data_IF_273078138461
#
_entry.id   IF_273078138461
#
_cell.length_a   1.000
_cell.length_b   1.000
_cell.length_c   1.000
_cell.angle_alpha   90.00
_cell.angle_beta   90.00
_cell.angle_gamma   90.00
#
_symmetry.space_group_name_H-M   'P 1'
#
loop_
_entity.id
_entity.type
_entity.pdbx_description
1 polymer ?
#
# COMPACT_ATOMS: atom_id res chain seq x y z
N UNK A 1 20.04 30.40 0.17
CA UNK A 1 18.43 30.07 0.35
C UNK A 1 17.69 29.84 1.37
N UNK A 2 16.95 30.41 2.67
CA UNK A 2 16.83 29.59 3.27
C UNK A 2 15.72 28.53 3.19
N UNK A 3 16.12 26.60 4.06
CA UNK A 3 15.27 26.07 4.05
C UNK A 3 14.02 26.93 4.19
N UNK A 4 12.50 26.27 3.10
CA UNK A 4 11.27 26.66 3.44
C UNK A 4 11.23 25.56 4.21
N UNK A 5 10.64 26.19 5.94
CA UNK A 5 10.14 25.70 6.82
C UNK A 5 8.69 25.69 6.31
N UNK A 6 8.22 24.01 6.26
CA UNK A 6 7.32 23.40 5.74
C UNK A 6 6.54 22.89 7.32
N UNK A 7 6.75 23.88 7.92
CA UNK A 7 5.96 23.06 9.34
C UNK A 7 4.60 23.17 9.55
N UNK A 8 3.44 23.59 8.51
CA UNK A 8 2.38 23.57 8.54
C UNK A 8 1.30 22.86 7.55
N UNK A 9 2.10 22.46 7.18
CA UNK A 9 1.35 20.99 5.66
C UNK A 9 0.56 20.21 7.01
N UNK A 10 -0.70 20.16 6.26
CA UNK A 10 -1.85 19.66 7.17
C UNK A 10 -1.98 17.68 6.66
N UNK A 11 -1.07 17.69 5.52
CA UNK A 11 -1.26 16.23 5.30
C UNK A 11 0.47 15.31 5.66
N UNK A 12 0.94 16.28 5.87
CA UNK A 12 2.75 15.36 6.81
C UNK A 12 2.34 14.73 7.71
N UNK A 13 2.19 13.53 7.51
CA UNK A 13 1.84 12.64 7.87
C UNK A 13 3.56 11.73 8.60
N UNK A 14 4.30 11.98 9.97
CA UNK A 14 5.75 11.57 10.02
C UNK A 14 5.73 9.88 8.77
N UNK A 15 6.30 9.51 8.28
CA UNK A 15 6.48 8.36 7.58
C UNK A 15 6.52 7.23 8.48
N UNK A 16 6.61 5.64 8.43
CA UNK A 16 6.65 5.00 9.22
C UNK A 16 8.43 4.73 8.77
N UNK A 17 8.99 4.35 10.23
CA UNK A 17 10.61 4.18 10.54
C UNK A 17 10.47 2.31 11.18
N UNK A 18 11.73 2.29 10.00
CA UNK A 18 11.31 0.37 10.45
C UNK A 18 12.65 0.14 11.41
N UNK A 19 12.31 -0.74 11.95
CA UNK A 19 13.27 -0.48 13.57
C UNK A 19 14.04 -2.14 12.99
N UNK A 20 13.98 -2.90 12.06
CA UNK A 20 14.68 -3.73 11.61
C UNK A 20 15.25 -3.51 10.34
N UNK A 21 15.07 -2.95 9.01
CA UNK A 21 15.07 -2.54 7.71
C UNK A 21 15.07 -3.73 6.92
N UNK A 22 14.91 -4.60 7.60
CA UNK A 22 14.75 -6.27 6.87
C UNK A 22 13.90 -6.41 6.03
N UNK A 23 13.92 -6.16 4.63
CA UNK A 23 13.13 -7.15 3.52
C UNK A 23 12.48 -8.08 3.85
N UNK A 24 11.33 -7.86 3.47
CA UNK A 24 10.24 -8.97 3.82
C UNK A 24 10.03 -10.03 3.09
N UNK A 25 10.47 -9.50 1.82
CA UNK A 25 10.45 -10.43 0.57
C UNK A 25 9.19 -11.31 0.43
N UNK A 26 9.63 -11.85 -0.69
CA UNK A 26 7.92 -12.48 -1.64
C UNK A 26 7.00 -13.46 0.35
N UNK A 27 5.70 -12.39 0.15
CA UNK A 27 4.70 -13.10 0.92
C UNK A 27 3.29 -13.57 0.41
N UNK A 28 2.50 -14.37 1.39
CA UNK A 28 1.36 -15.25 0.41
C UNK A 28 0.61 -13.15 0.89
N UNK A 29 -0.45 -13.19 -0.30
CA UNK A 29 -1.51 -12.15 0.05
C UNK A 29 -2.12 -12.95 1.41
N UNK A 30 -2.35 -11.68 2.05
CA UNK A 30 -3.11 -11.35 3.41
C UNK A 30 -4.43 -11.08 3.13
N UNK A 31 -5.59 -11.50 3.52
CA UNK A 31 -7.20 -11.23 3.53
C UNK A 31 -7.19 -10.91 4.92
N UNK A 32 -7.52 -10.20 5.36
CA UNK A 32 -7.72 -9.70 6.96
C UNK A 32 -9.33 -9.76 7.05
N UNK A 33 -10.17 -9.38 5.75
CA UNK A 33 -11.93 -10.02 5.83
C UNK A 33 -12.06 -9.30 4.46
N UNK A 34 -12.94 -9.88 4.07
CA UNK A 34 -13.87 -9.22 2.57
C UNK A 34 -14.53 -8.26 3.12
N UNK A 35 -14.82 -7.44 1.79
CA UNK A 35 -15.74 -6.38 2.16
C UNK A 35 -16.09 -5.81 0.82
N UNK A 36 -17.44 -5.15 0.53
CA UNK A 36 -17.95 -4.79 -0.23
C UNK A 36 -17.38 -3.84 -0.67
N UNK A 37 -16.46 -2.70 -0.34
CA UNK A 37 -15.62 -2.16 -0.56
C UNK A 37 -14.30 -1.70 -0.70
N UNK A 38 -13.39 -1.73 -1.16
CA UNK A 38 -12.14 -1.79 -0.68
C UNK A 38 -11.54 -0.29 -1.03
N UNK A 39 -11.01 0.45 0.09
CA UNK A 39 -9.52 1.04 -0.21
C UNK A 39 -8.18 0.78 -0.82
N UNK A 40 -7.54 1.40 -1.85
CA UNK A 40 -6.55 0.27 -2.23
C UNK A 40 -5.49 1.72 -2.33
N UNK A 41 -4.30 1.39 -1.29
CA UNK A 41 -3.15 2.17 -1.14
C UNK A 41 -1.69 1.21 -1.72
N UNK A 42 -1.38 2.15 -2.40
CA UNK A 42 0.26 1.90 -3.25
C UNK A 42 1.10 2.40 -2.40
N UNK A 43 2.32 1.44 -1.62
CA UNK A 43 2.96 2.41 -0.86
C UNK A 43 4.55 1.16 -0.77
N UNK A 44 5.15 1.16 -2.13
CA UNK A 44 6.10 0.45 -2.58
C UNK A 44 7.33 0.32 -1.14
N UNK A 45 7.50 1.21 -0.41
CA UNK A 45 8.84 0.94 0.39
C UNK A 45 7.97 1.28 1.94
N UNK A 46 6.71 0.97 2.11
CA UNK A 46 6.18 0.70 3.65
C UNK A 46 6.14 2.07 4.27
N UNK A 47 6.07 3.33 3.50
CA UNK A 47 6.32 4.42 4.52
C UNK A 47 5.08 4.95 5.45
N UNK A 48 3.96 4.77 4.80
CA UNK A 48 2.89 5.32 5.36
C UNK A 48 2.51 4.84 6.83
N UNK A 49 2.14 5.76 7.79
CA UNK A 49 1.65 5.12 9.10
C UNK A 49 -0.35 5.02 9.20
N UNK A 50 -0.17 3.78 9.64
CA UNK A 50 -1.76 3.44 8.96
C UNK A 50 -2.46 3.33 10.42
N UNK A 51 -3.12 4.15 10.85
CA UNK A 51 -4.01 4.20 12.11
C UNK A 51 -5.02 3.22 11.98
N UNK A 52 -5.74 2.50 11.53
CA UNK A 52 -6.91 1.66 11.70
C UNK A 52 -6.58 0.59 10.06
N UNK A 53 -7.33 -0.25 9.81
CA UNK A 53 -7.76 -1.09 8.58
C UNK A 53 -9.03 -0.77 7.91
N UNK A 54 -9.79 0.60 8.53
CA UNK A 54 -10.68 1.59 7.82
C UNK A 54 -10.31 2.74 7.37
N UNK A 55 -10.18 2.84 5.68
CA UNK A 55 -10.55 3.95 5.55
C UNK A 55 -11.71 4.80 4.86
N UNK A 56 -12.39 5.93 5.36
CA UNK A 56 -13.47 6.30 5.03
C UNK A 56 -14.56 5.35 4.89
N UNK A 57 -14.29 4.34 5.92
CA UNK A 57 -15.51 3.14 5.79
C UNK A 57 -14.96 1.75 4.83
N UNK A 58 -14.55 2.16 4.11
CA UNK A 58 -13.96 0.84 3.63
C UNK A 58 -12.42 0.36 3.77
N UNK A 59 -12.35 -0.83 3.13
CA UNK A 59 -11.45 -2.24 3.94
C UNK A 59 -10.33 -1.78 3.65
N UNK A 60 -9.07 -1.49 4.24
CA UNK A 60 -7.79 -1.33 3.51
C UNK A 60 -6.87 -2.29 3.45
N UNK A 61 -6.84 -2.46 1.85
CA UNK A 61 -5.21 -3.06 1.40
C UNK A 61 -4.33 -2.13 0.50
N UNK A 62 -3.09 -2.60 1.53
CA UNK A 62 -1.68 -2.14 1.05
C UNK A 62 -1.22 -2.93 0.18
N UNK A 63 -0.56 -2.64 -0.79
CA UNK A 63 0.30 -2.90 -1.76
C UNK A 63 1.60 -2.27 -2.22
N UNK A 64 2.43 -3.07 -1.88
CA UNK A 64 3.92 -3.12 -1.10
C UNK A 64 4.56 -4.11 -2.42
N UNK A 65 5.92 -3.71 -1.99
CA UNK A 65 6.85 -4.55 -2.72
C UNK A 65 7.94 -5.11 -1.86
N UNK A 66 8.91 -6.19 -2.58
CA UNK A 66 9.40 -7.50 -1.44
C UNK A 66 10.42 -6.76 -0.75
N UNK A 67 10.74 -5.35 -0.99
CA UNK A 67 11.58 -4.44 -0.93
C UNK A 67 11.20 -3.86 0.86
N UNK A 68 9.68 -3.22 1.24
CA UNK A 68 9.26 -3.25 2.16
C UNK A 68 9.40 -3.78 3.59
N UNK A 69 9.57 -2.94 4.67
CA UNK A 69 10.13 -3.50 5.60
C UNK A 69 9.44 -4.78 6.09
N UNK A 70 10.11 -5.80 6.86
CA UNK A 70 9.23 -7.03 7.58
C UNK A 70 8.19 -6.42 8.64
N UNK A 71 8.65 -5.41 9.44
CA UNK A 71 8.39 -5.44 10.86
C UNK A 71 6.95 -4.43 10.28
N UNK A 72 7.15 -3.50 9.15
CA UNK A 72 6.04 -2.59 8.45
C UNK A 72 4.79 -3.96 8.05
N UNK A 73 5.09 -4.79 7.51
CA UNK A 73 4.15 -6.01 7.11
C UNK A 73 3.07 -6.27 8.59
N UNK A 74 4.51 -6.72 9.02
CA UNK A 74 3.48 -7.27 10.60
C UNK A 74 2.72 -6.65 11.01
N UNK A 75 3.26 -5.23 10.91
CA UNK A 75 2.56 -4.06 11.57
C UNK A 75 1.41 -4.44 11.07
N UNK A 76 1.18 -4.29 9.52
CA UNK A 76 -0.16 -4.12 8.90
C UNK A 76 -0.68 -5.58 9.28
N UNK A 77 -0.44 -6.28 9.07
CA UNK A 77 -1.06 -7.73 9.18
C UNK A 77 -1.38 -7.52 10.95
N UNK A 78 -0.97 -6.96 12.34
CA UNK A 78 -1.43 -6.86 13.38
C UNK A 78 -2.87 -5.73 13.72
N UNK A 79 -2.98 -4.70 12.71
CA UNK A 79 -4.27 -4.04 12.23
C UNK A 79 -5.17 -4.33 11.74
N UNK A 80 -4.50 -5.38 10.87
CA UNK A 80 -5.96 -6.22 10.27
C UNK A 80 -6.23 -5.77 9.18
N UNK A 81 -5.31 -4.72 8.33
CA UNK A 81 -4.77 -4.43 7.49
C UNK A 81 -4.69 -5.66 6.33
N UNK A 82 -5.27 -5.50 4.88
CA UNK A 82 -5.00 -6.80 4.26
C UNK A 82 -3.59 -6.13 3.10
N UNK A 83 -2.94 -6.96 2.71
CA UNK A 83 -2.01 -7.07 1.78
C UNK A 83 -1.52 -7.43 0.88
N UNK A 84 -0.72 -6.97 -0.27
CA UNK A 84 -0.70 -7.70 -1.33
C UNK A 84 1.40 -7.15 -1.39
N UNK A 85 2.07 -8.05 -1.16
CA UNK A 85 3.38 -8.18 -1.82
C UNK A 85 3.77 -8.29 -3.34
N UNK A 86 3.94 -7.66 -4.11
CA UNK A 86 4.11 -7.52 -5.88
C UNK A 86 5.62 -7.04 -5.75
N UNK A 87 6.30 -7.35 -6.72
CA UNK A 87 7.29 -7.12 -7.45
C UNK A 87 9.15 -7.01 -6.14
N UNK A 88 9.96 -7.28 -7.16
CA UNK A 88 11.16 -7.14 -6.00
C UNK A 88 11.93 -5.61 -6.07
N UNK A 89 12.22 -4.92 -7.19
CA UNK A 89 12.51 -3.65 -7.13
C UNK A 89 11.88 -2.51 -7.20
N UNK A 90 10.66 -2.86 -7.00
CA UNK A 90 9.16 -2.12 -6.88
C UNK A 90 8.23 -2.74 -7.46
N UNK A 91 6.58 -2.26 -7.26
CA UNK A 91 5.42 -2.78 -7.11
C UNK A 91 5.33 -3.20 -9.08
N UNK A 92 5.12 -4.45 -8.95
CA UNK A 92 4.36 -5.12 -10.18
C UNK A 92 2.93 -4.46 -10.54
N UNK A 93 2.45 -4.01 -10.84
CA UNK A 93 1.03 -3.18 -10.98
C UNK A 93 0.20 -4.60 -11.85
N UNK A 94 0.63 -5.59 -12.63
CA UNK A 94 -0.14 -6.29 -13.48
C UNK A 94 -0.79 -7.30 -12.43
N UNK A 95 0.39 -7.92 -11.51
CA UNK A 95 0.21 -9.21 -10.84
C UNK A 95 -0.40 -8.90 -9.58
N UNK A 96 -0.67 -7.24 -9.00
CA UNK A 96 -0.97 -6.79 -8.13
C UNK A 96 -2.41 -6.73 -8.48
N UNK A 97 -2.75 -5.93 -9.37
CA UNK A 97 -4.31 -5.93 -10.40
C UNK A 97 -4.90 -7.74 -10.26
N UNK A 98 -4.19 -8.46 -10.91
CA UNK A 98 -4.61 -9.96 -10.89
C UNK A 98 -4.84 -10.52 -9.47
N UNK A 99 -3.81 -10.40 -8.51
CA UNK A 99 -3.90 -10.62 -6.92
C UNK A 99 -5.38 -9.64 -6.58
N UNK A 100 -5.66 -8.62 -6.36
CA UNK A 100 -6.96 -8.02 -6.03
C UNK A 100 -7.97 -8.62 -6.47
N UNK A 101 -7.95 -9.17 -7.77
CA UNK A 101 -9.42 -9.94 -8.46
C UNK A 101 -9.11 -11.01 -7.56
N UNK A 102 -8.51 -12.12 -7.90
CA UNK A 102 -8.18 -13.69 -7.18
C UNK A 102 -9.38 -13.42 -5.69
N UNK A 103 -7.92 -12.59 -4.92
CA UNK A 103 -7.96 -12.76 -3.70
C UNK A 103 -9.03 -12.57 -3.06
N UNK A 104 -9.47 -10.83 -3.48
CA UNK A 104 -10.56 -10.04 -2.98
C UNK A 104 -11.99 -9.72 -3.88
N UNK A 105 -11.88 -10.07 -5.24
CA UNK A 105 -12.90 -10.03 -6.45
C UNK A 105 -13.02 -8.89 -6.88
N UNK A 106 -11.99 -8.23 -6.39
CA UNK A 106 -11.69 -6.70 -7.34
C UNK A 106 -11.67 -6.96 -8.94
N UNK A 107 -12.96 -5.97 -9.54
CA UNK A 107 -13.08 -5.98 -11.25
C UNK A 107 -12.82 -4.71 -11.62
N UNK A 108 -13.42 -3.47 -10.60
CA UNK A 108 -13.56 -2.49 -11.07
C UNK A 108 -12.02 -1.28 -10.47
N UNK A 109 -11.72 -0.92 -10.25
CA UNK A 109 -10.27 0.21 -9.89
C UNK A 109 -10.89 1.39 -10.15
N UNK A 110 -11.42 2.28 -9.12
CA UNK A 110 -11.22 3.67 -9.44
C UNK A 110 -9.76 4.44 -8.91
N UNK A 111 -8.98 5.24 -9.81
CA UNK A 111 -7.51 5.78 -9.63
C UNK A 111 -7.68 7.09 -9.00
N UNK A 112 -7.70 7.11 -7.89
CA UNK A 112 -8.15 8.13 -7.05
C UNK A 112 -6.14 8.59 -6.44
N UNK A 113 -5.45 9.47 -7.21
CA UNK A 113 -4.13 9.71 -6.97
C UNK A 113 -3.30 10.76 -7.98
N UNK A 114 -2.33 11.16 -7.84
CA UNK A 114 -0.88 11.82 -8.64
C UNK A 114 -0.71 11.23 -10.15
N UNK A 115 -0.91 12.30 -11.01
CA UNK A 115 -0.35 11.35 -12.48
C UNK A 115 0.56 10.48 -12.27
N UNK A 116 1.27 10.56 -11.57
CA UNK A 116 2.58 9.29 -11.58
C UNK A 116 1.94 7.74 -11.34
N UNK A 117 1.22 8.11 -10.41
CA UNK A 117 -0.45 6.39 -10.54
C UNK A 117 -0.92 6.35 -11.64
N UNK A 118 -1.44 7.18 -11.76
CA UNK A 118 -2.44 6.86 -12.86
C UNK A 118 -1.59 6.31 -14.65
N UNK A 119 -0.76 7.09 -14.40
CA UNK A 119 0.14 7.05 -15.69
C UNK A 119 0.79 5.58 -15.47
N UNK A 120 1.11 4.65 -14.33
CA UNK A 120 1.64 3.68 -14.33
C UNK A 120 0.35 2.64 -14.76
N UNK A 121 -0.78 2.56 -14.10
CA UNK A 121 -2.19 2.02 -14.75
C UNK A 121 -2.50 1.77 -15.96
N UNK A 122 -2.41 3.03 -16.63
CA UNK A 122 -2.63 3.25 -17.56
C UNK A 122 -1.60 2.61 -18.81
N UNK A 123 -0.89 2.51 -18.54
CA UNK A 123 0.05 1.43 -19.15
C UNK A 123 0.75 0.08 -19.30
N UNK A 124 -0.78 -0.39 -17.82
CA UNK A 124 -0.62 -1.81 -17.45
C UNK A 124 -1.91 -2.25 -18.08
N UNK A 125 -2.84 -1.65 -18.68
CA UNK A 125 -4.09 -1.87 -19.89
C UNK A 125 -5.29 -1.75 -19.15
#
# INVERSE_FOLDING_TARGET
MRPHDDAGNPWRHEPFVSASNAAAGPRPVFVARKAELYAVSVDTLGKLRWKSSDLRGDHLICIISERAPADYVDGLREKGISYIVSGVGGIDLADAVEKSGEHFGIRRLLLEGSGHINGAFLQAG
#
